data_IF_858170371916
#
_entry.id   IF_858170371916
#
_cell.length_a   1.000
_cell.length_b   1.000
_cell.length_c   1.000
_cell.angle_alpha   90.00
_cell.angle_beta   90.00
_cell.angle_gamma   90.00
#
_symmetry.space_group_name_H-M   'P 1'
#
loop_
_entity.id
_entity.type
_entity.pdbx_description
1 polymer ?
#
# COMPACT_ATOMS: atom_id res chain seq x y z
N UNK A 1 31.45 -11.00 -12.45
CA UNK A 1 31.58 -10.57 -11.65
C UNK A 1 30.04 -10.24 -10.63
N UNK A 2 30.09 -10.55 -9.50
CA UNK A 2 29.13 -10.47 -8.81
C UNK A 2 28.91 -9.10 -8.50
N UNK A 3 28.37 -7.96 -8.90
CA UNK A 3 27.54 -7.02 -8.99
C UNK A 3 26.55 -7.15 -7.38
N UNK A 4 26.95 -6.52 -6.28
CA UNK A 4 26.71 -6.62 -4.93
C UNK A 4 25.91 -5.45 -5.05
N UNK A 5 24.55 -5.36 -5.06
CA UNK A 5 23.16 -4.98 -5.78
C UNK A 5 23.23 -4.08 -3.99
N UNK A 6 22.90 -2.68 -4.75
CA UNK A 6 23.08 -1.56 -3.74
C UNK A 6 22.36 -1.97 -2.81
N UNK A 7 22.14 -1.23 -1.33
CA UNK A 7 21.28 -1.62 -0.12
C UNK A 7 19.98 -0.71 -0.49
N UNK A 8 20.36 0.31 -1.77
CA UNK A 8 19.11 1.01 -2.07
C UNK A 8 18.19 -0.19 -2.82
N UNK A 9 18.80 -0.75 -3.85
CA UNK A 9 18.34 -1.63 -4.97
C UNK A 9 17.70 -2.72 -4.01
N UNK A 10 17.98 -3.57 -3.13
CA UNK A 10 17.46 -4.32 -2.36
C UNK A 10 16.28 -4.14 -1.33
N UNK A 11 16.45 -2.52 -0.88
CA UNK A 11 14.97 -1.92 -0.32
C UNK A 11 13.80 -2.08 -1.65
N UNK A 12 14.29 -1.42 -2.51
CA UNK A 12 13.48 -1.22 -3.50
C UNK A 12 12.55 -2.51 -3.90
N UNK A 13 13.83 -3.80 -4.08
CA UNK A 13 13.07 -4.79 -4.66
C UNK A 13 12.12 -5.68 -3.65
N UNK A 14 12.10 -5.28 -2.28
CA UNK A 14 11.25 -5.50 -1.19
C UNK A 14 9.88 -4.90 -1.36
N UNK A 15 10.32 -3.66 -1.40
CA UNK A 15 8.98 -2.88 -1.54
C UNK A 15 8.44 -3.48 -2.98
N UNK A 16 9.08 -3.49 -3.67
CA UNK A 16 8.29 -4.43 -4.98
C UNK A 16 7.79 -5.65 -4.61
N UNK A 17 7.96 -6.36 -3.95
CA UNK A 17 7.35 -7.75 -3.88
C UNK A 17 6.56 -7.68 -3.04
N UNK A 18 6.20 -6.40 -2.38
CA UNK A 18 5.17 -6.18 -1.09
C UNK A 18 3.91 -5.63 -2.20
N UNK A 19 4.16 -4.90 -2.63
CA UNK A 19 3.17 -4.29 -3.95
C UNK A 19 2.77 -5.10 -4.82
N UNK A 20 3.33 -5.83 -5.55
CA UNK A 20 3.37 -7.15 -6.49
C UNK A 20 1.82 -8.12 -5.44
N UNK A 21 2.71 -8.19 -4.01
CA UNK A 21 1.42 -9.00 -3.40
C UNK A 21 0.37 -8.75 -3.20
N UNK A 22 0.42 -7.44 -2.80
CA UNK A 22 -0.86 -6.63 -2.75
C UNK A 22 -1.70 -6.40 -3.83
N UNK A 23 -1.30 -5.91 -5.16
CA UNK A 23 -1.77 -5.89 -6.42
C UNK A 23 -2.72 -6.96 -6.91
N UNK A 24 -1.65 -8.20 -6.46
CA UNK A 24 -2.48 -9.84 -6.87
C UNK A 24 -3.60 -10.58 -5.43
N UNK A 25 -3.86 -9.48 -4.78
CA UNK A 25 -4.85 -10.10 -3.61
C UNK A 25 -5.69 -9.35 -4.02
N UNK A 26 -5.55 -8.07 -4.19
CA UNK A 26 -6.78 -6.76 -5.10
C UNK A 26 -7.28 -7.73 -6.13
N UNK A 27 -6.55 -7.97 -7.24
CA UNK A 27 -7.02 -8.80 -8.59
C UNK A 27 -8.05 -9.63 -7.93
N UNK A 28 -7.53 -10.83 -7.07
CA UNK A 28 -7.59 -12.29 -6.84
C UNK A 28 -8.65 -12.31 -6.02
N UNK A 29 -9.16 -11.07 -5.04
CA UNK A 29 -10.29 -10.77 -4.85
C UNK A 29 -11.85 -10.05 -5.61
N UNK A 30 -11.13 -9.05 -5.62
CA UNK A 30 -12.46 -8.76 -7.14
C UNK A 30 -12.73 -9.36 -7.90
N UNK A 31 -12.73 -10.55 -8.38
CA UNK A 31 -12.59 -11.53 -9.32
C UNK A 31 -13.65 -12.12 -8.36
N UNK A 32 -13.99 -12.54 -7.30
CA UNK A 32 -15.10 -13.01 -6.44
C UNK A 32 -16.14 -12.08 -5.90
N UNK A 33 -16.06 -11.01 -5.77
CA UNK A 33 -16.58 -10.34 -5.24
C UNK A 33 -18.26 -9.88 -5.99
N UNK A 34 -19.72 -9.69 -5.81
CA UNK A 34 -20.45 -9.38 -6.57
C UNK A 34 -20.63 -8.39 -6.46
N UNK A 35 -20.91 -8.05 -5.14
CA UNK A 35 -21.05 -6.00 -4.84
C UNK A 35 -20.34 -4.98 -6.08
N UNK A 36 -20.75 -4.62 -6.91
CA UNK A 36 -20.28 -3.58 -7.76
C UNK A 36 -19.42 -2.86 -7.12
N UNK A 37 -19.99 -1.79 -6.31
CA UNK A 37 -19.02 -0.96 -5.24
C UNK A 37 -18.25 -1.59 -4.52
N UNK A 38 -18.10 -2.63 -4.05
CA UNK A 38 -17.20 -3.02 -3.37
C UNK A 38 -15.81 -3.75 -4.30
N UNK A 39 -16.03 -4.42 -5.90
CA UNK A 39 -15.61 -4.55 -6.80
C UNK A 39 -14.55 -3.46 -7.39
N UNK A 40 -14.94 -2.47 -7.34
CA UNK A 40 -14.65 -1.13 -7.84
C UNK A 40 -13.63 -0.09 -6.84
N UNK A 41 -14.27 -0.41 -5.51
CA UNK A 41 -12.48 -0.28 -4.36
C UNK A 41 -11.90 -1.28 -4.83
N UNK A 42 -11.88 -2.49 -4.85
CA UNK A 42 -11.05 -3.38 -4.91
C UNK A 42 -10.01 -3.28 -6.24
N UNK A 43 -10.74 -3.08 -7.72
CA UNK A 43 -10.07 -2.41 -9.00
C UNK A 43 -9.36 -1.01 -8.88
N UNK A 44 -10.17 -0.45 -7.82
CA UNK A 44 -8.72 0.92 -7.90
C UNK A 44 -7.87 0.65 -6.95
N UNK A 45 -7.99 0.02 -5.51
CA UNK A 45 -6.60 -0.76 -4.80
C UNK A 45 -5.66 -0.94 -5.41
N UNK A 46 -6.43 -2.07 -6.75
CA UNK A 46 -5.50 -2.96 -7.94
C UNK A 46 -4.50 -2.02 -8.43
N UNK A 47 -4.82 -0.72 -8.99
CA UNK A 47 -4.55 0.43 -9.84
C UNK A 47 -3.52 1.20 -8.61
N UNK A 48 -3.90 1.46 -7.68
CA UNK A 48 -3.24 2.05 -6.53
C UNK A 48 -2.10 1.31 -6.63
N UNK A 49 -1.97 0.14 -6.74
CA UNK A 49 -0.80 -0.71 -6.16
C UNK A 49 0.36 -1.00 -7.33
N UNK A 50 -0.48 -1.09 -9.15
CA UNK A 50 0.17 -1.06 -10.07
C UNK A 50 0.87 0.73 -10.59
N UNK A 51 0.35 1.51 -10.07
CA UNK A 51 0.69 2.65 -9.88
C UNK A 51 1.96 3.21 -9.20
N UNK A 52 1.94 2.75 -7.66
CA UNK A 52 3.60 2.00 -7.08
C UNK A 52 4.40 0.76 -7.61
N UNK A 53 4.13 -0.08 -8.22
CA UNK A 53 4.81 -0.66 -8.90
C UNK A 53 5.86 0.22 -9.69
N UNK A 54 5.08 0.62 -10.84
CA UNK A 54 5.74 1.32 -12.17
C UNK A 54 6.89 2.22 -11.66
N UNK A 55 6.35 3.33 -10.08
CA UNK A 55 7.19 4.02 -9.58
C UNK A 55 8.42 3.53 -8.82
N UNK A 56 8.03 2.35 -8.24
CA UNK A 56 9.50 1.92 -7.90
C UNK A 56 10.34 1.11 -9.05
N UNK A 57 9.73 0.48 -10.08
CA UNK A 57 10.36 -0.14 -11.34
C UNK A 57 11.36 1.06 -12.06
N UNK A 58 10.79 2.25 -11.83
CA UNK A 58 11.25 3.57 -12.38
C UNK A 58 12.48 4.22 -11.77
N UNK A 59 12.21 3.28 -10.05
CA UNK A 59 13.12 4.60 -9.31
C UNK A 59 14.33 3.40 -9.26
N UNK A 60 14.29 2.42 -9.73
CA UNK A 60 15.05 0.92 -9.71
C UNK A 60 16.07 1.66 -10.79
N UNK A 61 15.46 2.16 -12.16
CA UNK A 61 16.02 2.57 -13.34
C UNK A 61 16.78 3.74 -13.67
N UNK A 62 16.03 4.96 -13.04
CA UNK A 62 16.32 6.23 -12.68
C UNK A 62 17.41 6.97 -11.59
N UNK A 63 16.85 6.35 -10.25
CA UNK A 63 17.04 6.66 -9.05
C UNK A 63 15.89 7.33 -8.00
N UNK A 64 16.69 7.48 -7.04
CA UNK A 64 15.51 7.46 -5.84
C UNK A 64 15.05 9.23 -5.25
N UNK A 65 15.29 10.09 -6.33
CA UNK A 65 15.37 11.56 -6.24
C UNK A 65 13.87 12.09 -5.63
N UNK A 66 13.00 11.94 -7.02
CA UNK A 66 11.70 12.42 -6.81
C UNK A 66 10.70 11.85 -5.88
N UNK A 67 11.40 11.02 -5.56
CA UNK A 67 10.48 10.00 -3.80
C UNK A 67 10.92 10.78 -2.86
N UNK A 68 12.29 11.08 -2.88
CA UNK A 68 12.51 11.51 -1.75
C UNK A 68 12.60 13.22 -1.34
N UNK A 69 12.29 13.77 -2.73
CA UNK A 69 11.74 15.23 -2.64
C UNK A 69 9.95 15.48 -2.14
N UNK A 70 9.40 14.68 -2.74
CA UNK A 70 8.27 14.59 -2.28
C UNK A 70 7.66 14.22 -0.79
N UNK A 71 8.56 12.95 -0.19
CA UNK A 71 8.24 12.65 1.15
C UNK A 71 8.68 14.12 1.84
N UNK A 72 9.11 14.99 1.74
CA UNK A 72 9.02 16.36 2.14
C UNK A 72 8.39 17.37 2.51
N UNK A 73 6.86 16.95 1.63
CA UNK A 73 6.14 17.65 1.82
C UNK A 73 4.87 17.11 2.29
N UNK A 74 4.67 15.93 2.55
CA UNK A 74 3.76 14.82 3.17
C UNK A 74 3.34 14.98 4.56
N UNK A 75 2.31 15.31 5.11
CA UNK A 75 1.97 15.00 6.33
C UNK A 75 1.41 13.74 6.62
N UNK A 76 1.69 13.70 7.84
CA UNK A 76 2.12 12.09 8.45
C UNK A 76 0.67 11.98 9.45
N UNK A 77 -0.97 11.74 9.15
CA UNK A 77 -1.85 11.77 9.37
C UNK A 77 -1.84 10.18 9.60
N UNK A 78 -1.63 9.93 10.88
CA UNK A 78 -1.93 7.94 10.79
C UNK A 78 -3.15 7.93 10.66
N UNK A 79 -3.85 6.79 9.68
CA UNK A 79 -4.95 6.23 8.49
C UNK A 79 -5.77 5.64 10.38
N UNK A 80 -6.75 5.62 10.06
CA UNK A 80 -7.85 4.93 11.13
C UNK A 80 -7.67 3.69 10.13
N UNK A 81 -7.53 2.67 11.50
CA UNK A 81 -7.11 1.25 11.44
C UNK A 81 -7.95 0.89 11.65
N UNK A 82 -9.08 0.65 12.45
CA UNK A 82 -10.42 0.56 13.24
C UNK A 82 -10.91 -0.17 12.18
N UNK A 83 -11.67 -2.28 12.49
CA UNK A 83 -12.28 -3.05 11.50
C UNK A 83 -13.69 -2.11 11.63
N UNK A 84 -14.35 -2.47 10.48
CA UNK A 84 -15.69 -2.36 10.25
C UNK A 84 -16.46 -3.16 10.86
N UNK A 85 -17.66 -2.95 11.39
CA UNK A 85 -18.23 -3.64 11.95
C UNK A 85 -18.13 -5.51 12.20
N UNK A 86 -17.44 -5.78 12.89
CA UNK A 86 -16.94 -7.44 13.14
C UNK A 86 -17.97 -8.13 13.41
N UNK A 87 -19.02 -8.41 13.86
CA UNK A 87 -19.92 -8.98 14.37
C UNK A 87 -20.77 -8.96 12.90
N UNK A 88 -21.16 -7.42 12.67
CA UNK A 88 -21.85 -7.82 11.05
C UNK A 88 -20.90 -8.40 10.01
N UNK A 89 -19.47 -8.67 10.06
CA UNK A 89 -19.00 -8.94 8.76
C UNK A 89 -19.12 -10.39 9.16
N UNK A 90 -19.29 -11.05 9.85
CA UNK A 90 -19.56 -12.54 10.12
C UNK A 90 -20.41 -12.79 9.04
N UNK A 91 -21.51 -12.20 8.76
CA UNK A 91 -22.64 -12.41 7.73
C UNK A 91 -22.69 -11.67 6.63
N UNK A 92 -22.26 -10.37 6.43
CA UNK A 92 -22.19 -9.70 5.51
C UNK A 92 -20.84 -9.80 4.60
N UNK A 93 -21.03 -10.58 3.58
CA UNK A 93 -19.45 -9.95 2.18
C UNK A 93 -19.15 -9.26 1.79
N UNK A 94 -19.65 -7.82 2.08
CA UNK A 94 -19.01 -6.95 1.71
C UNK A 94 -18.17 -6.01 2.52
N UNK A 95 -19.09 -5.98 4.60
CA UNK A 95 -17.81 -5.70 5.20
C UNK A 95 -16.91 -6.65 5.28
N UNK A 96 -17.00 -8.25 5.20
CA UNK A 96 -15.83 -8.85 5.26
C UNK A 96 -14.78 -8.48 4.24
N UNK A 97 -14.91 -8.33 3.04
CA UNK A 97 -13.87 -7.84 2.06
C UNK A 97 -13.20 -6.39 2.37
N UNK A 98 -14.20 -5.73 2.80
CA UNK A 98 -13.71 -4.51 3.40
C UNK A 98 -12.49 -4.34 4.70
N UNK A 99 -13.08 -5.53 5.41
CA UNK A 99 -12.50 -5.45 6.91
C UNK A 99 -10.36 -6.15 6.06
N UNK A 100 -11.10 -7.05 5.39
CA UNK A 100 -9.54 -8.04 4.17
C UNK A 100 -8.81 -6.46 3.83
N UNK A 101 -9.34 -5.89 3.25
CA UNK A 101 -8.84 -5.00 2.28
C UNK A 101 -8.49 -4.09 3.14
N UNK A 102 -8.80 -3.41 4.34
CA UNK A 102 -7.91 -2.83 5.22
C UNK A 102 -7.11 -3.14 6.28
N UNK A 103 -6.72 -4.57 6.06
CA UNK A 103 -5.83 -4.67 7.32
C UNK A 103 -4.71 -5.38 6.26
N UNK A 104 -5.02 -5.62 4.82
CA UNK A 104 -3.96 -6.21 4.15
C UNK A 104 -3.25 -5.14 3.26
N UNK A 105 -3.65 -3.54 3.66
CA UNK A 105 -2.92 -2.35 3.07
C UNK A 105 -2.63 -1.60 4.82
N UNK A 106 -3.19 -1.66 5.68
CA UNK A 106 -2.75 -1.53 7.01
C UNK A 106 -1.26 -2.41 7.29
N UNK A 107 -1.19 -3.54 7.10
CA UNK A 107 -0.02 -4.23 7.25
C UNK A 107 1.25 -3.80 6.00
N UNK A 108 1.03 -2.89 4.58
CA UNK A 108 1.71 -2.44 3.85
C UNK A 108 2.70 -1.26 4.58
N UNK A 109 1.16 -0.47 4.88
CA UNK A 109 1.43 0.80 6.06
C UNK A 109 2.25 0.78 6.64
N UNK A 110 1.93 -0.17 7.99
CA UNK A 110 2.88 -0.56 8.80
C UNK A 110 4.26 -0.74 8.57
N UNK A 111 4.56 -2.02 7.43
CA UNK A 111 5.42 -2.35 7.07
C UNK A 111 6.51 -1.67 6.49
N UNK A 112 5.84 -0.35 5.84
CA UNK A 112 6.80 0.36 5.02
C UNK A 112 7.21 1.73 6.24
N UNK A 113 6.55 2.19 7.31
CA UNK A 113 6.81 3.01 8.01
C UNK A 113 7.64 2.86 9.37
N UNK A 114 7.93 1.18 9.24
CA UNK A 114 8.44 0.04 10.49
C UNK A 114 10.02 0.35 9.57
N UNK A 115 10.52 -0.10 8.28
CA UNK A 115 11.41 0.38 7.44
C UNK A 115 11.84 1.57 7.45
N UNK A 116 11.03 2.39 7.20
CA UNK A 116 11.44 4.31 7.72
C UNK A 116 12.16 4.80 8.50
N UNK A 117 11.44 4.30 9.91
CA UNK A 117 11.59 4.39 11.47
C UNK A 117 13.27 4.01 11.53
N UNK A 118 13.48 2.77 10.65
CA UNK A 118 14.92 1.83 11.20
C UNK A 118 15.72 2.15 10.48
N UNK A 119 15.81 2.88 9.12
CA UNK A 119 16.58 3.10 8.03
C UNK A 119 17.93 4.29 8.22
N UNK A 120 19.10 4.01 8.67
CA UNK A 120 20.25 4.95 8.94
C UNK A 120 20.25 5.61 7.50
N UNK A 121 19.71 5.67 6.01
CA UNK A 121 20.02 6.11 5.84
C UNK A 121 18.75 7.26 5.30
N UNK A 122 18.61 8.74 5.64
CA UNK A 122 17.54 9.70 4.93
C UNK A 122 16.90 9.14 3.71
N UNK A 123 17.47 9.12 2.66
CA UNK A 123 17.54 8.85 1.40
C UNK A 123 16.38 7.44 1.60
N UNK A 124 16.62 6.18 2.07
CA UNK A 124 15.65 5.09 2.40
C UNK A 124 14.59 5.82 3.09
N UNK A 125 14.59 6.26 4.53
CA UNK A 125 13.86 6.61 5.41
C UNK A 125 12.79 7.08 4.69
N UNK A 126 13.02 8.76 4.11
CA UNK A 126 12.33 9.38 3.37
C UNK A 126 11.53 8.57 2.09
N UNK A 127 11.52 7.66 1.49
CA UNK A 127 11.51 6.76 0.37
C UNK A 127 10.46 6.04 0.83
N UNK A 128 10.71 5.27 1.43
CA UNK A 128 9.43 4.29 2.67
C UNK A 128 8.40 5.33 3.26
N UNK A 129 8.64 6.39 3.69
CA UNK A 129 7.78 7.33 4.32
C UNK A 129 7.02 7.40 3.10
N UNK A 130 7.46 7.57 1.54
CA UNK A 130 6.32 8.34 0.83
C UNK A 130 5.56 6.94 0.30
N UNK A 131 5.95 5.49 0.13
CA UNK A 131 5.06 4.30 0.22
C UNK A 131 4.03 3.71 1.36
N UNK A 132 4.52 5.02 2.41
CA UNK A 132 3.87 4.57 3.49
C UNK A 132 2.66 5.84 3.76
N UNK A 133 2.66 6.77 2.95
CA UNK A 133 1.85 7.58 2.29
C UNK A 133 0.73 7.33 1.40
N UNK A 134 1.58 6.48 0.29
CA UNK A 134 0.82 6.21 -0.61
C UNK A 134 -0.52 5.06 0.35
N UNK A 135 -0.34 3.75 0.74
CA UNK A 135 -0.96 3.13 1.84
C UNK A 135 -1.77 3.95 2.25
N UNK A 136 -1.29 5.33 3.22
CA UNK A 136 -2.54 6.11 4.11
C UNK A 136 -3.51 6.49 3.04
N UNK A 137 -3.32 7.03 1.58
CA UNK A 137 -4.11 7.22 0.60
C UNK A 137 -4.90 5.99 0.49
N UNK A 138 -4.86 5.02 0.16
CA UNK A 138 -5.65 3.72 0.39
C UNK A 138 -6.14 3.67 1.04
N UNK A 139 -6.16 3.40 2.42
CA UNK A 139 -6.63 3.75 3.57
C UNK A 139 -7.85 4.02 3.65
N UNK A 140 -7.41 5.74 3.71
CA UNK A 140 -8.67 6.81 3.32
C UNK A 140 -9.81 6.39 2.68
N UNK A 141 -9.27 5.82 1.07
CA UNK A 141 -10.23 5.34 -0.22
C UNK A 141 -11.20 4.04 0.80
N UNK A 142 -10.57 3.01 1.45
CA UNK A 142 -11.34 2.25 2.03
C UNK A 142 -12.44 2.84 2.92
N UNK A 143 -12.02 3.29 4.05
CA UNK A 143 -12.90 4.54 4.93
C UNK A 143 -14.03 4.95 4.20
N UNK A 144 -13.92 5.70 3.50
CA UNK A 144 -14.72 6.58 2.76
C UNK A 144 -15.94 5.29 2.00
N UNK A 145 -15.36 4.40 0.99
CA UNK A 145 -16.35 3.55 0.32
C UNK A 145 -16.65 2.64 1.44
N UNK A 146 -16.41 2.14 1.95
CA UNK A 146 -17.06 0.63 3.40
C UNK A 146 -17.66 1.56 4.40
N UNK A 147 -17.65 2.62 4.85
CA UNK A 147 -18.51 3.66 5.75
C UNK A 147 -20.07 3.52 4.98
N UNK A 148 -19.76 3.40 3.25
CA UNK A 148 -21.14 3.65 2.81
C UNK A 148 -21.31 3.21 2.74
N UNK A 149 -21.68 1.62 3.18
CA UNK A 149 -22.14 0.27 2.83
C UNK A 149 -23.67 -0.11 3.42
#
# INVERSE_FOLDING_TARGET
>A
MNEQKSPIDQMLNLALATAMNQYQFYLDISSKVETTKVKELLLSLARSEEALITKIESMMASGVVDAVERARTLEEDEPDDTPFDLVQAETDPRLYVCNRALKMTMKGYTFYLSIAARAKSEVISRMFRYFAHMKAEQIRQIRFICESL
#
